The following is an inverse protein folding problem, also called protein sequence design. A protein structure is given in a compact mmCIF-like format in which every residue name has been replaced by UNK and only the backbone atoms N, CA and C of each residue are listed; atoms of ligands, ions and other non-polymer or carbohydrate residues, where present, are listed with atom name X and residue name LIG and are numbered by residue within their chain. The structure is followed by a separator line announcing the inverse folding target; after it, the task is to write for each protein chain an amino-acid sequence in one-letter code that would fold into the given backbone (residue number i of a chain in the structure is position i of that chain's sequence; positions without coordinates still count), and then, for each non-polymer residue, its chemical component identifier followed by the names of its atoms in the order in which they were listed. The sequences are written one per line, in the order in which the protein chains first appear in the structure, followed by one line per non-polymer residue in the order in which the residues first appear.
data_IF_199470719112
#
_entry.id   IF_199470719112
#
_cell.length_a   1.000
_cell.length_b   1.000
_cell.length_c   1.000
_cell.angle_alpha   90.00
_cell.angle_beta   90.00
_cell.angle_gamma   90.00
#
_symmetry.space_group_name_H-M   'P 1'
#
loop_
_entity.id
_entity.type
_entity.pdbx_description
1 polymer ?
#
# COMPACT_ATOMS: atom_id res chain seq x y z
N UNK A 1 13.28 -5.14 19.86
CA UNK A 1 11.96 -4.92 18.45
C UNK A 1 11.07 -6.46 18.05
N UNK A 2 12.09 -7.16 19.31
CA UNK A 2 11.18 -8.81 19.37
C UNK A 2 9.72 -9.06 19.14
N UNK A 3 9.22 -7.83 19.61
CA UNK A 3 7.42 -7.79 20.41
C UNK A 3 6.66 -7.53 19.25
N UNK A 4 7.41 -6.12 18.40
CA UNK A 4 6.88 -5.82 17.04
C UNK A 4 6.64 -6.47 15.56
N UNK A 5 7.83 -7.47 15.47
CA UNK A 5 8.31 -8.55 14.57
C UNK A 5 7.40 -9.81 14.80
N UNK A 6 6.87 -9.75 15.92
CA UNK A 6 5.98 -11.06 16.53
C UNK A 6 4.03 -10.63 16.28
N UNK A 7 4.12 -9.33 16.73
CA UNK A 7 2.46 -8.96 16.06
C UNK A 7 2.77 -9.07 14.87
N UNK A 8 3.75 -8.40 13.79
CA UNK A 8 3.29 -8.46 12.52
C UNK A 8 3.30 -9.52 11.95
N UNK A 9 4.11 -11.13 12.61
CA UNK A 9 3.66 -11.93 12.50
C UNK A 9 2.26 -12.81 12.35
N UNK A 10 2.12 -12.07 13.65
CA UNK A 10 0.14 -12.98 14.12
C UNK A 10 -0.77 -11.83 13.40
N UNK A 11 -0.28 -11.04 12.15
CA UNK A 11 -0.96 -10.09 11.18
C UNK A 11 -2.18 -9.15 11.59
N UNK A 12 -1.05 -8.26 12.80
CA UNK A 12 -2.12 -7.47 13.82
C UNK A 12 -1.19 -5.58 13.21
N UNK A 13 -0.57 -6.20 12.40
CA UNK A 13 0.61 -4.68 12.02
C UNK A 13 1.37 -5.22 11.05
N UNK A 14 1.48 -4.73 10.09
CA UNK A 14 2.21 -4.60 8.86
C UNK A 14 3.62 -3.55 8.53
N UNK A 15 4.60 -3.98 8.03
CA UNK A 15 6.10 -3.83 8.08
C UNK A 15 5.81 -3.05 6.79
N UNK A 16 5.98 -1.83 6.35
CA UNK A 16 6.12 -1.64 4.81
C UNK A 16 7.58 -1.58 4.71
N UNK A 17 8.44 -1.16 5.28
CA UNK A 17 9.67 -0.85 5.20
C UNK A 17 10.01 -1.54 6.74
N UNK A 18 11.33 -1.56 6.53
CA UNK A 18 12.35 -1.99 8.16
C UNK A 18 11.78 -0.77 8.72
N UNK A 19 11.49 -1.12 10.27
CA UNK A 19 10.88 -0.53 11.16
C UNK A 19 9.74 0.95 10.92
N UNK A 20 9.54 0.46 9.92
CA UNK A 20 7.88 1.27 10.08
C UNK A 20 6.96 0.01 10.02
N UNK A 21 5.65 0.26 10.76
CA UNK A 21 4.91 -0.69 11.02
C UNK A 21 3.30 0.05 11.12
N UNK A 22 2.43 -0.42 10.26
CA UNK A 22 1.05 0.12 9.90
C UNK A 22 0.09 -0.88 10.76
N UNK A 23 -1.26 -0.37 11.14
CA UNK A 23 -2.52 -1.41 11.73
C UNK A 23 -2.61 -1.50 10.08
N UNK A 24 -3.52 -3.13 10.15
CA UNK A 24 -3.98 -3.61 8.54
C UNK A 24 -4.72 -2.90 8.12
N UNK A 25 -5.83 -2.78 9.12
CA UNK A 25 -7.02 -1.54 9.17
C UNK A 25 -6.40 -0.48 8.16
N UNK A 26 -5.09 0.30 7.83
CA UNK A 26 -4.74 0.91 6.86
C UNK A 26 -4.25 0.51 5.78
N UNK A 27 -3.56 -0.89 5.91
CA UNK A 27 -2.98 -1.01 4.67
C UNK A 27 -4.31 -1.99 3.66
N UNK A 28 -5.39 -1.74 4.35
CA UNK A 28 -6.74 -2.10 3.56
C UNK A 28 -7.30 -0.83 3.24
N UNK A 29 -7.44 0.14 3.77
CA UNK A 29 -7.71 1.46 3.52
C UNK A 29 -6.66 2.03 2.48
N UNK A 30 -5.40 1.62 2.28
CA UNK A 30 -4.46 1.80 1.39
C UNK A 30 -4.55 1.41 -0.37
N UNK A 31 -5.06 0.03 -0.13
CA UNK A 31 -5.24 -0.70 -1.06
C UNK A 31 -6.51 -0.27 -1.69
N UNK A 32 -7.68 0.22 -1.20
CA UNK A 32 -8.88 1.12 -1.84
C UNK A 32 -8.61 2.32 -2.16
N UNK A 33 -7.42 2.94 -1.53
CA UNK A 33 -7.14 4.16 -2.64
C UNK A 33 -7.08 3.81 -3.55
N UNK A 34 -5.88 3.04 -3.92
CA UNK A 34 -4.86 2.16 -5.48
C UNK A 34 -5.71 1.70 -5.89
N UNK A 35 -7.32 1.07 -5.73
CA UNK A 35 -8.37 0.73 -6.51
C UNK A 35 -8.98 2.06 -7.04
N UNK A 36 -9.40 3.32 -6.45
CA UNK A 36 -9.94 4.23 -6.67
C UNK A 36 -9.04 5.29 -7.94
N UNK A 37 -7.98 4.97 -7.74
CA UNK A 37 -6.87 5.61 -8.69
C UNK A 37 -6.87 4.61 -10.16
N UNK A 38 -6.69 4.03 -10.00
CA UNK A 38 -6.93 2.77 -10.61
C UNK A 38 -7.98 2.83 -11.89
N UNK A 39 -9.76 3.00 -11.06
CA UNK A 39 -10.73 3.30 -11.71
C UNK A 39 -10.65 4.69 -12.76
N UNK A 40 -10.14 5.61 -11.81
CA UNK A 40 -9.96 6.80 -12.47
C UNK A 40 -9.42 7.02 -13.77
N UNK A 41 -7.69 6.39 -13.01
CA UNK A 41 -6.70 6.99 -14.66
C UNK A 41 -5.82 5.71 -15.18
N UNK A 42 -6.31 4.37 -14.45
CA UNK A 42 -6.11 2.53 -15.36
C UNK A 42 -4.90 2.54 -14.73
N UNK A 43 -4.37 3.74 -13.61
CA UNK A 43 -3.06 3.49 -12.77
C UNK A 43 -2.45 4.19 -12.15
N UNK A 44 -1.61 3.89 -11.00
CA UNK A 44 -1.79 4.97 -9.69
C UNK A 44 0.30 5.40 -9.92
N UNK A 45 -0.02 6.90 -9.56
CA UNK A 45 1.15 6.84 -9.64
C UNK A 45 2.14 7.84 -8.35
N UNK A 46 3.17 7.60 -7.75
CA UNK A 46 3.40 8.20 -6.56
C UNK A 46 2.88 9.49 -5.89
N UNK A 47 2.73 10.75 -7.56
CA UNK A 47 2.45 12.05 -7.27
C UNK A 47 1.04 11.95 -6.70
N UNK A 48 -0.10 10.86 -7.22
CA UNK A 48 -1.38 10.83 -7.29
C UNK A 48 -1.83 10.63 -5.83
N UNK A 49 -1.10 9.34 -5.55
CA UNK A 49 -1.35 8.70 -4.07
C UNK A 49 -1.06 9.45 -3.13
N UNK A 50 0.09 10.13 -3.28
CA UNK A 50 0.71 10.93 -1.90
C UNK A 50 -0.02 12.30 -1.79
N UNK A 51 -1.00 12.54 -2.71
CA UNK A 51 -1.61 14.18 -2.69
C UNK A 51 -3.22 13.89 -2.22
N UNK A 52 -3.78 12.74 -2.48
CA UNK A 52 -4.92 12.28 -2.24
C UNK A 52 -4.87 10.93 -0.86
N UNK A 53 -3.20 10.70 -0.56
CA UNK A 53 -3.37 10.43 0.86
C UNK A 53 -2.67 11.64 1.90
N UNK A 54 -2.55 12.58 1.18
CA UNK A 54 -2.09 13.70 1.99
C UNK A 54 -0.61 13.69 3.13
N UNK A 55 -0.06 12.87 2.19
CA UNK A 55 2.05 12.36 2.60
C UNK A 55 2.74 12.80 2.17
N UNK A 56 3.55 12.82 2.89
CA UNK A 56 5.09 13.11 2.00
C UNK A 56 5.32 12.17 1.17
N UNK A 57 6.29 12.31 0.00
CA UNK A 57 6.60 11.44 -1.26
C UNK A 57 7.11 10.43 -0.86
N UNK A 58 8.03 10.03 0.21
CA UNK A 58 8.60 9.32 0.93
C UNK A 58 8.02 8.17 1.22
N UNK A 59 7.02 8.68 2.20
CA UNK A 59 5.74 7.83 2.54
C UNK A 59 4.99 6.71 1.42
N UNK A 60 4.62 7.77 0.97
CA UNK A 60 3.89 7.45 -0.45
C UNK A 60 5.13 6.32 -0.91
N UNK A 61 6.08 6.60 -1.53
CA UNK A 61 6.42 5.57 -2.78
C UNK A 61 6.88 4.10 -1.94
N UNK A 62 7.23 4.38 -0.55
CA UNK A 62 7.54 3.38 0.44
C UNK A 62 6.44 2.01 0.86
N UNK A 63 5.14 2.79 0.64
CA UNK A 63 4.17 2.21 0.79
C UNK A 63 3.52 1.58 -1.05
N UNK A 64 4.02 2.13 -2.03
CA UNK A 64 3.62 1.20 -2.96
C UNK A 64 4.83 0.43 -3.20
N UNK A 65 6.02 0.29 -2.95
CA UNK A 65 6.72 -0.53 -3.00
C UNK A 65 6.46 -1.51 -2.13
N UNK A 66 5.63 -1.42 -0.81
CA UNK A 66 5.32 -2.26 0.11
C UNK A 66 4.21 -3.07 -1.42
N UNK A 67 3.54 -2.31 -1.69
CA UNK A 67 2.24 -3.13 -2.60
C UNK A 67 2.68 -4.14 -4.19
N UNK A 68 3.84 -3.40 -4.51
CA UNK A 68 4.58 -4.05 -5.32
C UNK A 68 5.25 -5.09 -5.11
N UNK A 69 6.22 -5.40 -3.75
CA UNK A 69 6.62 -6.53 -3.22
C UNK A 69 5.51 -8.10 -2.61
N UNK A 70 4.49 -7.38 -2.80
CA UNK A 70 3.53 -8.55 -2.45
C UNK A 70 2.47 -8.78 -3.58
N UNK A 71 3.07 -7.89 -4.42
CA UNK A 71 2.26 -8.36 -5.91
C UNK A 71 1.02 -7.60 -5.93
N UNK A 72 0.57 -6.70 -4.98
CA UNK A 72 -1.44 -6.12 -5.22
C UNK A 72 -0.78 -5.27 -5.91
N UNK A 73 -0.02 -4.61 -6.34
CA UNK A 73 0.18 -3.80 -7.73
C UNK A 73 1.96 -4.23 -8.50
N UNK A 74 2.03 -3.63 -9.24
CA UNK A 74 3.08 -3.84 -10.00
C UNK A 74 3.32 -2.77 -10.95
N UNK A 75 4.94 -2.22 -10.56
CA UNK A 75 5.55 -0.47 -10.87
C UNK A 75 5.80 -1.25 -12.71
N UNK A 76 5.65 -0.31 -13.74
CA UNK A 76 5.51 -0.40 -14.82
C UNK A 76 5.96 1.22 -15.26
N UNK A 77 7.43 1.17 -15.31
CA UNK A 77 7.84 3.07 -15.25
C UNK A 77 7.68 3.65 -13.82
N UNK A 78 6.63 4.69 -14.01
CA UNK A 78 6.66 5.76 -13.14
C UNK A 78 5.17 5.29 -12.44
N UNK A 79 4.56 4.35 -12.99
CA UNK A 79 2.70 3.65 -12.94
C UNK A 79 3.03 2.33 -12.10
N UNK A 80 1.94 2.12 -10.96
CA UNK A 80 2.02 1.36 -10.60
C UNK A 80 0.38 0.59 -10.73
N UNK A 81 0.63 -0.46 -11.66
CA UNK A 81 -0.83 -0.99 -12.80
C UNK A 81 -1.18 -2.10 -11.31
N UNK A 82 -2.91 -1.81 -11.17
CA UNK A 82 -3.21 -2.77 -10.19
C UNK A 82 -3.28 -4.30 -10.95
N UNK A 83 -3.12 -5.15 -10.32
CA UNK A 83 -2.61 -6.67 -10.59
C UNK A 83 -3.31 -7.60 -10.13
N UNK A 84 -3.69 -7.75 -8.98
CA UNK A 84 -4.38 -8.57 -7.55
C UNK A 84 -5.46 -8.07 -7.05
N UNK A 85 -6.40 -7.11 -7.76
CA UNK A 85 -7.48 -6.25 -7.16
C UNK A 85 -8.62 -7.39 -5.33
N UNK A 86 -8.13 -8.67 -5.43
CA UNK A 86 -9.14 -9.27 -4.12
C UNK A 86 -7.57 -9.30 -3.28
N UNK A 87 -6.48 -9.10 -3.24
CA UNK A 87 -5.86 -9.66 -2.30
C UNK A 87 -6.22 -9.34 -0.87
N UNK A 88 -6.52 -8.03 -1.15
CA UNK A 88 -7.21 -7.26 0.37
C UNK A 88 -8.82 -7.22 -0.01
N UNK A 89 -9.71 -7.52 1.18
CA UNK A 89 -10.70 -7.55 0.98
C UNK A 89 -11.21 -6.48 0.84
N UNK A 90 -12.04 -5.66 0.19
CA UNK A 90 -12.86 -4.13 0.54
C UNK A 90 -13.61 -3.84 2.00
N UNK A 91 -12.98 -2.89 2.77
CA UNK A 91 -14.00 -2.35 3.86
C UNK A 91 -15.50 -2.17 2.90
N UNK A 92 -16.11 -2.90 3.24
CA UNK A 92 -17.61 -1.98 3.10
C UNK A 92 -17.67 -0.84 3.73
#
# INVERSE_FOLDING_TARGET
RLVLRQAAQQGIITAIVKDRYYRNDRIVAFANMIRELDQERGSTCAADFRDRLNVGRKLAIQILEYFDRIGFTRRRGNDHLLRDALLFPQKE
#
